data_IF_235845904353
#
_entry.id   IF_235845904353
#
_cell.length_a   1.000
_cell.length_b   1.000
_cell.length_c   1.000
_cell.angle_alpha   90.00
_cell.angle_beta   90.00
_cell.angle_gamma   90.00
#
_symmetry.space_group_name_H-M   'P 1'
#
loop_
_entity.id
_entity.type
_entity.pdbx_description
1 polymer ?
#
# COMPACT_ATOMS: atom_id res chain seq x y z
N UNK A 1 8.98 9.26 7.85
CA UNK A 1 8.49 10.24 6.32
C UNK A 1 7.20 10.26 6.63
N UNK A 2 6.72 11.57 6.48
CA UNK A 2 5.50 12.25 6.32
C UNK A 2 4.41 11.42 5.00
N UNK A 3 2.85 11.05 5.27
CA UNK A 3 2.07 10.75 4.61
C UNK A 3 1.27 11.62 4.38
N UNK A 4 0.93 12.31 3.01
CA UNK A 4 -0.35 12.16 2.76
C UNK A 4 -1.53 11.77 3.90
N UNK A 5 -2.47 12.55 4.44
CA UNK A 5 -3.19 11.88 5.57
C UNK A 5 -4.72 11.33 4.95
N UNK A 6 -4.97 11.33 3.75
CA UNK A 6 -5.93 10.37 2.65
C UNK A 6 -5.50 9.34 2.62
N UNK A 7 -3.97 9.24 2.37
CA UNK A 7 -3.33 7.85 1.93
C UNK A 7 -2.84 6.96 3.46
N UNK A 8 -2.26 7.81 4.07
CA UNK A 8 -2.36 6.97 5.70
C UNK A 8 -3.33 6.20 6.04
N UNK A 9 -4.69 6.51 6.14
CA UNK A 9 -6.12 6.74 6.36
C UNK A 9 -6.09 5.55 5.75
N UNK A 10 -5.85 5.20 4.40
CA UNK A 10 -6.49 4.47 3.55
C UNK A 10 -5.04 3.39 3.50
N UNK A 11 -4.14 3.20 4.38
CA UNK A 11 -3.11 2.82 4.55
C UNK A 11 -3.56 1.85 5.84
N UNK A 12 -4.26 2.23 6.74
CA UNK A 12 -4.56 1.41 8.35
C UNK A 12 -5.84 0.51 7.44
N UNK A 13 -6.89 1.39 6.84
CA UNK A 13 -7.93 0.31 6.14
C UNK A 13 -7.18 -1.26 5.55
N UNK A 14 -6.04 -0.82 4.71
CA UNK A 14 -5.92 -1.90 4.07
C UNK A 14 -5.00 -3.05 5.24
N UNK A 15 -4.60 -2.17 5.93
CA UNK A 15 -4.17 -3.24 7.41
C UNK A 15 -4.96 -4.01 7.80
N UNK A 16 -6.04 -3.18 8.21
CA UNK A 16 -7.22 -4.11 8.62
C UNK A 16 -7.84 -4.95 8.13
N UNK A 17 -7.65 -5.12 6.62
CA UNK A 17 -8.05 -6.62 6.08
C UNK A 17 -6.92 -7.42 6.27
N UNK A 18 -5.97 -7.57 6.88
CA UNK A 18 -4.90 -8.70 6.69
C UNK A 18 -5.06 -8.82 7.94
N UNK A 19 -4.84 -10.66 8.12
CA UNK A 19 -5.22 -11.30 9.50
C UNK A 19 -4.03 -10.40 10.55
N UNK A 20 -4.60 -10.75 11.78
CA UNK A 20 -4.56 -9.82 12.65
C UNK A 20 -2.62 -10.04 13.10
N UNK A 21 -2.47 -11.72 12.69
CA UNK A 21 -0.71 -12.23 13.42
C UNK A 21 0.28 -11.56 12.46
N UNK A 22 -0.32 -11.24 11.18
CA UNK A 22 0.24 -10.94 10.26
C UNK A 22 0.55 -9.30 9.70
N UNK A 23 -0.54 -8.56 10.79
CA UNK A 23 -0.45 -6.90 10.22
C UNK A 23 0.84 -6.32 10.74
N UNK A 24 0.87 -6.29 11.80
CA UNK A 24 2.19 -5.82 12.55
C UNK A 24 3.72 -5.98 10.92
N UNK A 25 3.75 -7.10 10.72
CA UNK A 25 4.76 -7.60 9.60
C UNK A 25 4.72 -6.64 8.34
N UNK A 26 3.34 -6.48 7.94
CA UNK A 26 2.63 -6.13 6.84
C UNK A 26 2.66 -4.73 6.86
N UNK A 27 2.35 -3.73 8.24
CA UNK A 27 2.68 -2.70 8.12
C UNK A 27 3.90 -2.01 8.40
N UNK A 28 5.08 -2.75 8.78
CA UNK A 28 6.31 -2.58 8.61
C UNK A 28 6.82 -2.49 7.25
N UNK A 29 7.07 -3.65 6.75
CA UNK A 29 7.03 -4.18 5.04
C UNK A 29 6.72 -2.53 4.71
N UNK A 30 5.49 -2.97 4.59
CA UNK A 30 4.67 -1.96 3.40
C UNK A 30 4.86 -0.49 3.32
N UNK A 31 5.29 0.22 4.75
CA UNK A 31 5.61 1.51 5.36
C UNK A 31 7.14 1.86 4.94
N UNK A 32 7.91 0.83 5.42
CA UNK A 32 9.44 1.12 4.82
C UNK A 32 9.28 1.02 3.12
N UNK A 33 8.79 0.13 2.41
CA UNK A 33 8.73 0.06 1.07
C UNK A 33 8.23 1.12 0.76
N UNK A 34 7.21 1.90 0.73
CA UNK A 34 6.52 2.96 0.42
C UNK A 34 7.18 4.77 0.38
N UNK A 35 7.74 4.54 2.01
CA UNK A 35 9.11 5.74 2.20
C UNK A 35 10.04 5.74 1.35
N UNK A 36 10.70 4.09 0.82
CA UNK A 36 11.65 4.08 0.51
C UNK A 36 11.21 4.88 -1.19
N UNK A 37 10.12 4.28 -2.05
CA UNK A 37 9.99 4.79 -3.12
C UNK A 37 9.36 6.22 -3.11
N UNK A 38 8.80 7.11 -2.10
CA UNK A 38 8.57 8.53 -2.43
C UNK A 38 10.47 8.89 -2.34
N UNK A 39 11.35 8.89 -1.52
CA UNK A 39 12.39 9.49 -1.35
C UNK A 39 13.43 9.03 -2.55
N UNK A 40 12.79 7.67 -3.20
CA UNK A 40 13.66 7.46 -4.34
C UNK A 40 13.43 8.54 -5.01
N UNK A 41 12.17 9.21 -5.56
CA UNK A 41 11.83 10.27 -6.66
C UNK A 41 11.76 11.34 -6.08
N UNK A 42 12.36 11.82 -5.01
CA UNK A 42 12.89 12.78 -4.07
C UNK A 42 11.49 13.72 -3.33
N UNK A 43 10.63 12.95 -3.27
CA UNK A 43 9.21 13.30 -2.94
C UNK A 43 8.92 13.71 -1.29
N UNK A 44 8.85 14.56 -0.42
CA UNK A 44 8.56 14.78 0.89
C UNK A 44 7.54 13.90 2.03
N UNK A 45 6.60 13.64 0.80
CA UNK A 45 5.53 12.58 1.46
C UNK A 45 5.37 11.74 0.63
N UNK A 46 4.94 10.73 1.42
CA UNK A 46 4.21 9.17 0.81
C UNK A 46 3.13 9.55 0.07
N UNK A 47 2.76 9.20 -1.16
CA UNK A 47 1.62 9.33 -1.91
C UNK A 47 0.87 7.80 -1.93
N UNK A 48 -0.47 8.04 -2.73
CA UNK A 48 -1.34 7.44 -3.01
C UNK A 48 -0.82 6.05 -4.22
N UNK A 49 0.19 6.78 -4.59
CA UNK A 49 0.95 5.83 -5.50
C UNK A 49 2.05 4.65 -5.07
N UNK A 50 2.38 5.32 -4.42
CA UNK A 50 4.09 4.93 -3.48
C UNK A 50 3.42 3.48 -2.15
N UNK A 51 2.54 4.14 -1.80
CA UNK A 51 1.53 2.93 -0.80
C UNK A 51 1.16 1.51 -1.92
N UNK A 52 0.33 1.76 -2.44
CA UNK A 52 -0.27 0.85 -3.69
C UNK A 52 1.14 0.05 -4.66
N UNK A 53 1.83 0.39 -4.88
CA UNK A 53 3.54 -0.11 -5.28
C UNK A 53 3.86 -0.59 -4.21
N UNK A 54 4.08 -0.49 -2.73
CA UNK A 54 4.76 -1.16 -1.94
C UNK A 54 3.51 -2.31 -1.66
N UNK A 55 2.23 -2.03 -1.43
CA UNK A 55 1.64 -2.79 -1.26
C UNK A 55 1.93 -4.11 -2.43
N UNK A 56 2.32 -3.81 -3.60
CA UNK A 56 2.21 -4.97 -4.68
C UNK A 56 3.86 -5.46 -4.66
N UNK A 57 4.70 -5.28 -4.13
CA UNK A 57 5.69 -5.42 -4.46
C UNK A 57 6.13 -6.20 -2.82
N UNK A 58 5.11 -5.83 -1.43
CA UNK A 58 5.68 -6.91 -0.29
C UNK A 58 4.49 -7.91 -0.16
N UNK A 59 3.49 -7.80 -0.88
CA UNK A 59 2.35 -8.92 -1.10
C UNK A 59 2.82 -9.80 -1.80
N UNK A 60 2.97 -11.09 -1.14
CA UNK A 60 3.29 -12.47 -2.22
C UNK A 60 1.89 -12.52 -3.36
N UNK A 61 2.70 -12.99 -4.44
CA UNK A 61 1.89 -12.99 -5.72
C UNK A 61 0.27 -13.77 -5.58
N UNK A 62 0.50 -14.73 -4.71
CA UNK A 62 -0.91 -15.92 -4.51
C UNK A 62 -2.01 -14.91 -3.34
N UNK A 63 -1.40 -13.37 -2.90
CA UNK A 63 -2.59 -12.80 -2.25
C UNK A 63 -2.82 -11.48 -2.88
N UNK A 64 -2.38 -11.35 -4.02
CA UNK A 64 -2.71 -10.07 -4.88
C UNK A 64 -4.35 -10.35 -5.19
N UNK A 65 -4.93 -11.43 -5.37
CA UNK A 65 -6.17 -11.49 -5.98
C UNK A 65 -7.08 -10.57 -4.43
N UNK A 66 -6.95 -10.84 -3.49
CA UNK A 66 -7.70 -10.22 -2.20
C UNK A 66 -6.87 -9.05 -2.38
N UNK A 67 -5.79 -8.72 -2.14
CA UNK A 67 -5.64 -7.78 -1.80
C UNK A 67 -5.87 -6.44 -2.95
N UNK A 68 -6.11 -6.88 -4.28
CA UNK A 68 -6.93 -6.33 -5.52
C UNK A 68 -8.50 -5.84 -4.88
N UNK A 69 -9.03 -6.83 -4.37
CA UNK A 69 -10.21 -6.93 -4.22
C UNK A 69 -10.35 -5.85 -2.76
N UNK A 70 -9.99 -5.82 -1.39
CA UNK A 70 -9.29 -4.77 -0.65
C UNK A 70 -9.54 -3.63 -1.52
N UNK A 71 -8.47 -3.72 -2.22
CA UNK A 71 -8.17 -2.10 -2.88
C UNK A 71 -9.45 -1.53 -3.33
N UNK A 72 -10.17 -1.75 -4.12
CA UNK A 72 -11.01 -1.85 -5.23
C UNK A 72 -12.78 -1.34 -3.75
N UNK A 73 -12.68 -2.20 -2.86
CA UNK A 73 -13.60 -1.78 -1.96
C UNK A 73 -13.29 -0.22 -1.14
N UNK A 74 -11.99 0.01 -0.81
CA UNK A 74 -11.27 1.07 -0.46
C UNK A 74 -11.62 2.31 -1.39
N UNK A 75 -12.20 1.83 -2.72
CA UNK A 75 -11.96 3.08 -3.78
C UNK A 75 -10.34 3.07 -4.51
N UNK A 76 -9.69 2.35 -4.25
CA UNK A 76 -8.48 2.59 -4.57
C UNK A 76 -8.07 1.74 -5.97
N UNK A 77 -7.77 2.81 -7.05
CA UNK A 77 -7.92 2.29 -8.74
C UNK A 77 -6.63 2.28 -8.72
N UNK A 78 -6.13 1.22 -8.37
CA UNK A 78 -4.41 0.87 -8.69
C UNK A 78 -4.12 0.55 -9.81
N UNK A 79 -5.14 0.45 -10.72
CA UNK A 79 -4.76 0.27 -12.68
C UNK A 79 -4.14 1.84 -13.46
N UNK A 80 -4.29 2.91 -12.36
CA UNK A 80 -4.13 4.27 -12.67
C UNK A 80 -2.44 4.23 -12.52
N UNK A 81 -1.82 3.49 -12.09
CA UNK A 81 -0.24 3.35 -11.40
C UNK A 81 0.29 1.99 -12.16
N UNK A 82 -0.58 1.14 -12.78
CA UNK A 82 -0.06 0.56 -13.76
C UNK A 82 -0.36 -0.96 -13.27
N UNK A 83 -0.47 -1.13 -12.55
CA UNK A 83 -0.80 -2.51 -11.76
C UNK A 83 -2.32 -3.02 -12.51
N UNK A 84 -2.04 -4.49 -13.17
CA UNK A 84 -2.93 -5.32 -14.37
C UNK A 84 -3.90 -5.77 -13.26
N UNK A 85 -5.15 -5.34 -13.88
CA UNK A 85 -6.73 -5.82 -13.55
C UNK A 85 -6.63 -6.97 -12.81
#
# INVERSE_FOLDING_TARGET
MDWEKSVEEKFKRLLEKVPVFLRGMAEEKVSRKAESLAGKEGRPQVTEKDMVDAFFAETPFGFHGPMKNDMKDLGIDYTKYGHVR
#
